data_IF_543470924727
#
_entry.id   IF_543470924727
#
_cell.length_a   1.000
_cell.length_b   1.000
_cell.length_c   1.000
_cell.angle_alpha   90.00
_cell.angle_beta   90.00
_cell.angle_gamma   90.00
#
_symmetry.space_group_name_H-M   'P 1'
#
loop_
_entity.id
_entity.type
_entity.pdbx_description
1 polymer ?
#
# COMPACT_ATOMS: atom_id res chain seq x y z
N UNK A 1 -4.74 -13.08 -4.45
CA UNK A 1 -4.69 -11.44 -4.59
C UNK A 1 -3.20 -11.23 -4.78
N UNK A 2 -2.48 -9.93 -5.66
CA UNK A 2 -1.31 -9.35 -5.59
C UNK A 2 -1.12 -8.48 -4.62
N UNK A 3 -0.15 -8.04 -3.65
CA UNK A 3 0.00 -7.11 -2.86
C UNK A 3 1.57 -6.44 -3.18
N UNK A 4 1.13 -5.08 -3.19
CA UNK A 4 2.72 -4.52 -3.77
C UNK A 4 2.88 -2.91 -2.69
N UNK A 5 3.64 -2.50 -2.49
CA UNK A 5 4.21 -1.81 -1.65
C UNK A 5 5.51 -1.42 -1.60
N UNK A 6 5.84 0.48 -1.88
CA UNK A 6 7.59 0.68 -2.10
C UNK A 6 7.50 1.89 -0.66
N UNK A 7 8.94 1.36 -0.61
CA UNK A 7 9.36 2.90 0.42
C UNK A 7 10.61 2.83 0.44
N UNK A 8 11.22 4.14 1.05
CA UNK A 8 12.18 4.52 1.07
C UNK A 8 13.38 4.91 2.29
N UNK A 9 13.80 4.43 2.84
CA UNK A 9 14.73 4.81 3.77
C UNK A 9 15.48 6.19 4.28
N UNK A 10 15.59 6.80 5.47
CA UNK A 10 16.46 7.99 5.19
C UNK A 10 17.89 8.17 4.55
N UNK A 11 18.04 6.82 4.60
CA UNK A 11 19.61 7.18 4.03
C UNK A 11 19.29 6.94 2.16
N UNK A 12 18.10 7.37 1.84
CA UNK A 12 17.59 6.83 0.39
C UNK A 12 17.62 5.59 -0.09
N UNK A 13 17.90 4.52 0.55
CA UNK A 13 18.01 3.04 0.76
C UNK A 13 16.28 2.80 0.06
N UNK A 14 16.16 1.94 -0.89
CA UNK A 14 14.55 1.63 -1.35
C UNK A 14 14.69 0.47 -1.70
N UNK A 15 13.39 0.06 -0.85
CA UNK A 15 12.55 -1.78 -0.05
C UNK A 15 11.22 -1.35 -1.13
N UNK A 16 11.06 -2.97 -1.97
CA UNK A 16 10.23 -3.16 -2.46
C UNK A 16 9.50 -4.54 -1.93
N UNK A 17 8.17 -4.35 -1.96
CA UNK A 17 7.34 -5.66 -1.98
C UNK A 17 6.29 -6.04 -2.94
N UNK A 18 6.27 -7.00 -2.97
CA UNK A 18 5.64 -8.17 -4.26
C UNK A 18 5.48 -9.49 -3.93
N UNK A 19 3.91 -9.61 -3.25
CA UNK A 19 3.47 -10.90 -2.56
C UNK A 19 2.44 -11.00 -3.21
N UNK A 20 1.84 -12.40 -3.23
CA UNK A 20 1.04 -13.22 -3.25
C UNK A 20 0.14 -13.49 -2.05
N UNK A 21 -0.86 -12.84 -1.78
CA UNK A 21 -2.08 -13.26 -0.66
C UNK A 21 -2.77 -14.25 -1.19
N UNK A 22 -3.51 -15.23 -0.07
CA UNK A 22 -4.11 -16.09 -0.14
C UNK A 22 -5.94 -15.53 -0.08
N UNK A 23 -6.70 -15.80 -1.10
CA UNK A 23 -7.88 -15.33 -0.84
C UNK A 23 -8.49 -14.56 -2.65
N UNK A 24 -9.80 -14.65 -3.00
CA UNK A 24 -10.10 -14.06 -3.88
C UNK A 24 -10.94 -12.46 -3.09
N UNK A 25 -10.35 -11.69 -2.75
CA UNK A 25 -10.87 -10.81 -1.75
C UNK A 25 -10.99 -9.43 -2.92
N UNK A 26 -11.74 -8.41 -2.44
CA UNK A 26 -11.77 -7.26 -3.32
C UNK A 26 -10.96 -6.84 -3.25
N UNK A 27 -10.76 -5.18 -3.93
CA UNK A 27 -9.26 -4.22 -4.39
C UNK A 27 -9.28 -4.01 -3.14
N UNK A 28 -10.44 -3.61 -2.07
CA UNK A 28 -9.84 -2.82 -0.62
C UNK A 28 -9.41 -4.26 0.25
N UNK A 29 -9.73 -5.27 0.51
CA UNK A 29 -8.92 -6.32 0.99
C UNK A 29 -7.08 -6.45 0.90
N UNK A 30 -7.17 -6.22 -0.64
CA UNK A 30 -5.79 -5.98 -1.08
C UNK A 30 -4.58 -5.00 -0.82
N UNK A 31 -5.39 -4.14 -0.94
CA UNK A 31 -5.09 -2.80 -0.54
C UNK A 31 -4.46 -2.70 1.14
N UNK A 32 -5.60 -2.95 2.04
CA UNK A 32 -5.12 -2.95 3.02
C UNK A 32 -3.96 -4.32 3.85
N UNK A 33 -4.02 -5.35 2.92
CA UNK A 33 -2.74 -6.46 2.76
C UNK A 33 -1.38 -5.65 3.15
N UNK A 34 -1.80 -5.41 1.64
CA UNK A 34 -0.37 -4.55 1.33
C UNK A 34 0.23 -3.84 2.32
N UNK A 35 -0.77 -2.67 2.74
CA UNK A 35 -0.39 -1.73 3.59
C UNK A 35 0.03 -2.79 5.27
N UNK A 36 -0.71 -3.61 5.44
CA UNK A 36 0.02 -4.30 6.46
C UNK A 36 1.08 -4.95 6.46
N UNK A 37 1.92 -5.70 4.79
CA UNK A 37 2.49 -6.08 5.01
C UNK A 37 4.00 -5.53 4.80
N UNK A 38 3.41 -4.11 4.42
CA UNK A 38 4.45 -3.02 4.51
C UNK A 38 4.82 -2.37 6.06
N UNK A 39 3.80 -2.23 6.84
CA UNK A 39 3.87 -1.79 8.13
C UNK A 39 4.91 -2.61 9.14
N UNK A 40 4.39 -3.99 8.57
CA UNK A 40 5.35 -5.29 9.29
C UNK A 40 6.97 -5.50 9.21
N UNK A 41 7.12 -5.06 7.87
CA UNK A 41 8.41 -5.05 7.34
C UNK A 41 9.24 -3.63 7.99
N UNK A 42 8.63 -2.64 7.60
CA UNK A 42 9.11 -1.56 8.99
C UNK A 42 9.37 -1.69 9.99
N UNK A 43 8.63 -2.25 10.31
CA UNK A 43 8.83 -2.44 12.14
C UNK A 43 10.30 -3.62 12.30
N UNK A 44 9.63 -4.66 11.37
CA UNK A 44 11.62 -5.11 11.61
C UNK A 44 12.39 -4.51 11.09
N UNK A 45 12.36 -3.73 10.33
CA UNK A 45 13.61 -2.65 9.95
C UNK A 45 13.32 -1.39 11.23
N UNK A 46 13.15 -1.36 12.23
CA UNK A 46 13.19 -0.40 13.02
C UNK A 46 12.76 0.67 13.13
N UNK A 47 12.15 0.98 11.81
CA UNK A 47 11.12 2.27 11.64
C UNK A 47 9.90 2.70 12.38
N UNK A 48 10.45 4.11 12.79
CA UNK A 48 10.15 4.72 14.07
C UNK A 48 8.90 5.69 13.75
N UNK A 49 9.36 6.47 12.55
CA UNK A 49 8.23 7.64 11.84
C UNK A 49 8.09 7.31 10.43
N UNK A 50 6.60 7.49 10.30
CA UNK A 50 6.23 7.19 8.60
C UNK A 50 5.60 7.95 7.91
N UNK A 51 5.52 8.32 6.54
CA UNK A 51 4.95 8.99 6.12
C UNK A 51 4.27 7.89 4.84
N UNK A 52 3.38 7.57 5.06
CA UNK A 52 2.72 6.81 3.85
C UNK A 52 1.46 7.12 3.47
N UNK A 53 1.52 7.05 1.89
CA UNK A 53 0.81 6.89 0.99
C UNK A 53 -0.04 6.13 0.55
N UNK A 54 -1.29 6.40 -0.06
CA UNK A 54 -2.16 5.13 -0.33
C UNK A 54 -3.28 5.54 -1.05
N UNK A 55 -3.59 4.70 -2.19
CA UNK A 55 -4.87 5.62 -3.82
C UNK A 55 -5.99 5.28 -3.39
N UNK A 56 -6.58 4.31 -2.45
CA UNK A 56 -7.71 4.00 -1.69
C UNK A 56 -7.88 4.55 -0.33
N UNK A 57 -9.04 5.52 -1.03
CA UNK A 57 -10.16 6.52 0.06
C UNK A 57 -10.31 5.82 1.28
N UNK A 58 -10.62 4.65 0.93
CA UNK A 58 -11.51 3.42 2.10
C UNK A 58 -10.51 3.52 3.18
N UNK A 59 -8.99 2.80 2.41
CA UNK A 59 -8.18 2.11 3.38
C UNK A 59 -7.56 3.73 4.24
N UNK A 60 -7.61 4.84 3.87
CA UNK A 60 -7.22 5.99 4.63
C UNK A 60 -8.15 6.58 5.98
N UNK A 61 -9.52 6.79 5.18
CA UNK A 61 -10.75 6.45 6.20
C UNK A 61 -10.45 5.90 7.74
N UNK A 62 -10.20 4.52 6.87
CA UNK A 62 -10.68 3.63 7.89
C UNK A 62 -9.29 3.24 9.12
N UNK A 63 -8.39 3.42 8.40
CA UNK A 63 -6.96 3.36 8.94
C UNK A 63 -6.35 4.42 9.81
N UNK A 64 -7.09 5.63 8.56
CA UNK A 64 -6.56 6.60 9.66
C UNK A 64 -7.36 7.83 10.58
N UNK A 65 -8.82 7.03 10.43
CA UNK A 65 -9.45 7.39 11.65
C UNK A 65 -10.21 6.49 12.53
N UNK A 66 -10.52 6.62 13.97
CA UNK A 66 -10.45 5.98 14.95
C UNK A 66 -12.49 5.62 14.75
N UNK A 67 -13.10 6.74 14.47
CA UNK A 67 -14.46 6.46 14.12
C UNK A 67 -15.09 6.57 13.09
N UNK A 68 -14.25 6.31 11.91
CA UNK A 68 -14.99 5.42 10.45
C UNK A 68 -16.23 4.20 10.86
N UNK A 69 -16.83 4.83 10.04
CA UNK A 69 -17.96 3.78 10.23
C UNK A 69 -17.56 2.09 9.61
N UNK A 70 -17.35 1.35 10.61
CA UNK A 70 -16.55 -0.14 10.37
C UNK A 70 -17.47 -0.71 9.36
N UNK A 71 -16.57 -1.35 7.84
CA UNK A 71 -17.00 -2.34 6.67
C UNK A 71 -17.13 -3.81 7.47
N UNK A 72 -18.46 -4.31 8.10
CA UNK A 72 -18.39 -5.19 8.90
C UNK A 72 -17.26 -6.36 8.49
N UNK A 73 -17.69 -6.78 6.95
CA UNK A 73 -16.38 -8.10 6.39
C UNK A 73 -15.35 -7.50 6.84
N UNK A 74 -14.91 -6.36 6.84
CA UNK A 74 -13.47 -5.98 7.17
C UNK A 74 -12.99 -5.37 8.24
N UNK A 75 -13.60 -5.44 9.33
CA UNK A 75 -13.90 -4.74 10.78
C UNK A 75 -12.78 -5.56 11.27
N UNK A 76 -12.28 -6.39 11.36
CA UNK A 76 -11.34 -7.21 12.25
C UNK A 76 -9.61 -6.89 11.60
N UNK A 77 -10.00 -7.08 9.83
CA UNK A 77 -8.67 -6.46 9.28
C UNK A 77 -8.48 -4.76 9.01
N UNK A 78 -9.10 -3.97 9.46
CA UNK A 78 -8.89 -2.79 9.43
C UNK A 78 -8.54 -2.28 10.79
N UNK A 79 -8.72 -3.42 12.45
CA UNK A 79 -8.40 -3.02 13.87
C UNK A 79 -7.14 -3.18 13.67
N UNK A 80 -6.69 -4.68 12.92
CA UNK A 80 -5.08 -5.09 13.04
C UNK A 80 -4.50 -4.15 12.23
N UNK A 81 -5.00 -3.60 11.22
CA UNK A 81 -3.85 -2.22 10.45
C UNK A 81 -3.81 -1.09 10.87
N UNK A 82 -4.66 -0.94 11.92
CA UNK A 82 -4.69 0.42 12.90
C UNK A 82 -4.08 0.38 14.04
N UNK A 83 -4.21 -1.05 14.62
CA UNK A 83 -3.29 -1.67 15.85
C UNK A 83 -1.20 -1.45 15.46
N UNK A 84 -1.60 -2.02 14.10
CA UNK A 84 0.19 -1.79 13.62
C UNK A 84 0.51 -0.42 13.35
N UNK A 85 -0.57 0.68 12.53
CA UNK A 85 -0.31 1.85 12.70
C UNK A 85 0.06 2.48 13.49
N UNK A 86 -0.70 2.18 14.66
CA UNK A 86 -0.46 3.12 15.65
C UNK A 86 0.64 2.19 16.74
N UNK A 87 1.35 1.21 16.41
CA UNK A 87 2.93 0.70 16.78
C UNK A 87 3.83 1.93 16.37
N UNK A 88 3.72 2.61 15.73
CA UNK A 88 4.73 3.89 15.34
C UNK A 88 4.71 5.13 15.58
N UNK A 89 5.77 5.87 16.26
CA UNK A 89 5.70 6.80 17.42
C UNK A 89 5.16 7.96 16.32
N UNK A 90 5.40 8.27 15.34
CA UNK A 90 5.10 9.38 14.39
C UNK A 90 4.50 8.38 13.19
N UNK A 91 3.61 8.39 12.78
CA UNK A 91 2.85 7.88 11.21
C UNK A 91 1.60 9.02 11.02
N UNK A 92 1.57 9.20 9.39
CA UNK A 92 0.91 9.92 8.80
C UNK A 92 0.48 8.66 7.25
N UNK A 93 -1.04 9.04 7.28
CA UNK A 93 -1.73 8.23 6.20
C UNK A 93 -2.35 9.11 5.37
N UNK A 94 -1.90 9.61 4.19
CA UNK A 94 -2.83 10.23 3.05
C UNK A 94 -2.60 10.05 1.82
N UNK A 95 -4.04 10.27 1.43
CA UNK A 95 -4.81 9.55 0.14
C UNK A 95 -3.84 10.58 -1.03
N UNK A 96 -3.82 9.94 -2.17
CA UNK A 96 -2.84 10.10 -3.41
C UNK A 96 -3.61 9.93 -4.68
N UNK A 97 -4.07 10.32 -5.43
CA UNK A 97 -4.48 9.78 -6.87
C UNK A 97 -4.14 8.62 -6.85
N UNK A 98 -4.46 7.67 -7.57
CA UNK A 98 -3.88 6.41 -8.23
C UNK A 98 -2.68 6.30 -9.54
N UNK A 99 -2.71 7.26 -10.41
CA UNK A 99 -1.54 8.20 -11.31
C UNK A 99 -0.59 7.92 -10.58
N UNK A 100 -0.21 8.56 -9.15
CA UNK A 100 0.63 8.51 -7.95
C UNK A 100 1.18 7.35 -7.61
N UNK A 101 0.59 6.43 -7.30
CA UNK A 101 0.89 4.72 -7.10
C UNK A 101 1.28 3.75 -7.62
N UNK A 102 1.57 4.56 -9.09
CA UNK A 102 1.42 3.59 -10.24
C UNK A 102 2.78 2.13 -10.00
N UNK A 103 3.67 2.54 -9.43
CA UNK A 103 4.99 1.29 -8.70
C UNK A 103 4.63 0.52 -7.94
N UNK A 104 3.39 0.80 -6.72
CA UNK A 104 3.10 -0.05 -5.94
C UNK A 104 1.65 -1.00 -6.61
N UNK A 105 0.79 -0.93 -7.11
CA UNK A 105 -0.18 -1.00 -8.64
C UNK A 105 0.85 -2.21 -8.63
N UNK A 106 1.94 -1.72 -9.97
CA UNK A 106 2.93 -2.63 -10.66
C UNK A 106 3.35 -3.84 -10.29
N UNK A 107 3.85 -4.01 -8.92
CA UNK A 107 4.25 -5.00 -7.81
C UNK A 107 3.52 -5.36 -7.16
N UNK A 108 2.19 -5.42 -7.47
CA UNK A 108 0.69 -5.77 -6.88
C UNK A 108 0.37 -6.84 -8.16
N UNK A 109 0.34 -6.21 -9.59
CA UNK A 109 0.23 -6.84 -10.55
C UNK A 109 1.34 -8.07 -10.99
N UNK A 110 2.92 -7.60 -10.47
CA UNK A 110 3.43 -8.16 -10.95
C UNK A 110 3.92 -9.45 -9.48
N UNK A 111 3.04 -9.63 -8.98
CA UNK A 111 3.33 -11.12 -7.84
C UNK A 111 2.14 -11.58 -8.37
N UNK A 112 1.04 -11.19 -9.20
CA UNK A 112 0.29 -12.21 -9.92
C UNK A 112 0.86 -13.04 -11.69
N UNK A 113 2.18 -12.26 -11.81
CA UNK A 113 2.50 -12.54 -12.65
C UNK A 113 1.93 -12.32 -14.30
N UNK A 114 1.05 -10.74 -14.14
CA UNK A 114 1.06 -10.17 -14.92
C UNK A 114 2.06 -9.17 -15.37
N UNK A 115 2.71 -9.45 -16.25
CA UNK A 115 3.81 -7.89 -17.05
C UNK A 115 2.95 -7.21 -17.24
N UNK A 116 3.30 -5.66 -16.79
CA UNK A 116 3.31 -4.49 -17.17
C UNK A 116 2.57 -4.53 -18.56
N UNK A 117 1.85 -3.94 -19.11
CA UNK A 117 1.92 -3.58 -20.72
C UNK A 117 3.43 -3.07 -20.63
N UNK A 118 4.07 -3.11 -21.49
CA UNK A 118 5.45 -2.45 -22.17
C UNK A 118 4.79 -0.89 -22.45
N UNK A 119 5.48 -0.07 -21.26
CA UNK A 119 5.46 1.38 -21.46
C UNK A 119 5.95 1.55 -23.02
N UNK A 120 4.50 2.42 -23.49
CA UNK A 120 4.75 2.36 -25.06
C UNK A 120 5.47 3.87 -25.01
N UNK A 121 7.07 4.26 -25.39
CA UNK A 121 7.61 5.48 -25.26
C UNK A 121 6.85 5.96 -26.61
N UNK A 122 5.64 7.09 -26.40
CA UNK A 122 5.19 7.92 -27.36
C UNK A 122 5.87 9.08 -27.85
N UNK A 123 6.81 8.89 -28.60
CA UNK A 123 7.93 9.71 -29.32
C UNK A 123 7.01 11.12 -29.69
N UNK A 124 7.10 12.12 -29.02
CA UNK A 124 6.74 13.32 -29.30
C UNK A 124 7.19 13.73 -30.78
N UNK A 125 6.97 13.88 -32.15
CA UNK A 125 6.90 14.15 -33.04
C UNK A 125 7.04 15.78 -32.90
N UNK A 126 8.02 16.60 -33.39
CA UNK A 126 8.14 17.90 -33.20
C UNK A 126 7.61 18.00 -34.89
N UNK A 127 6.44 18.81 -35.08
CA UNK A 127 6.40 19.70 -36.21
C UNK A 127 6.70 20.67 -36.15
#
# INVERSE_FOLDING_TARGET
MGLGAVWTAPDGTRHTLSQVAPGYGCNNEAEVRALMAALQALKLQGADDLRVHCDNSVVVEQVGSSTAKPIARLAALFDEARALFKAFDQATLVWIPQHRNGEADALARAALGMTAPRAVKIAKKRR
#
